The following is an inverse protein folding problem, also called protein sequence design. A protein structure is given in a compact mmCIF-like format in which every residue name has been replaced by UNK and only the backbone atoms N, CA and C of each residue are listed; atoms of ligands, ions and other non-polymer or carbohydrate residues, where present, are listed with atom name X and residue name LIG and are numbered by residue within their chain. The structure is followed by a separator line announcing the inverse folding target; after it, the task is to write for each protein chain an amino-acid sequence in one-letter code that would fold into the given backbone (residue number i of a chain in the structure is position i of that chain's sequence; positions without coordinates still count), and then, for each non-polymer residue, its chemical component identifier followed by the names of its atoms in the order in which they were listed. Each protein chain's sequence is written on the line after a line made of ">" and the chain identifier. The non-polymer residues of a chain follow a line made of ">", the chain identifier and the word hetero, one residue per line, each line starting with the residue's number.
data_IF_972080627805
#
_entry.id   IF_972080627805
#
_cell.length_a   1.000
_cell.length_b   1.000
_cell.length_c   1.000
_cell.angle_alpha   90.00
_cell.angle_beta   90.00
_cell.angle_gamma   90.00
#
_symmetry.space_group_name_H-M   'P 1'
#
loop_
_entity.id
_entity.type
_entity.pdbx_description
1 polymer ?
#
# COMPACT_ATOMS: atom_id res chain seq x y z
N UNK A 1 12.43 -26.52 28.53
CA UNK A 1 12.08 -25.26 27.40
C UNK A 1 11.05 -25.42 26.58
N UNK A 2 9.85 -24.97 26.82
CA UNK A 2 8.87 -25.33 25.60
C UNK A 2 9.34 -24.39 23.85
N UNK A 3 8.52 -25.04 23.25
CA UNK A 3 8.68 -24.78 21.74
C UNK A 3 8.73 -23.85 21.69
N UNK A 4 7.64 -22.85 22.45
CA UNK A 4 7.16 -21.55 22.13
C UNK A 4 8.06 -20.40 22.47
N UNK A 5 9.12 -21.03 23.50
CA UNK A 5 10.39 -20.28 23.70
C UNK A 5 11.47 -20.13 23.49
N UNK A 6 11.64 -21.45 22.55
CA UNK A 6 12.16 -22.36 21.00
C UNK A 6 12.53 -21.24 20.59
N UNK A 7 10.94 -21.05 20.01
CA UNK A 7 10.49 -20.45 18.35
C UNK A 7 11.11 -19.02 18.85
N UNK A 8 10.75 -17.93 20.04
CA UNK A 8 10.99 -16.72 19.93
C UNK A 8 12.00 -16.90 20.51
N UNK A 9 13.42 -17.63 20.88
CA UNK A 9 14.68 -17.09 21.24
C UNK A 9 15.24 -17.10 19.71
N UNK A 10 15.04 -18.01 18.83
CA UNK A 10 15.21 -18.15 17.50
C UNK A 10 15.09 -17.06 16.72
N UNK A 11 13.88 -16.06 16.68
CA UNK A 11 13.27 -15.20 16.15
C UNK A 11 14.28 -14.04 16.38
N UNK A 12 14.57 -14.08 18.08
CA UNK A 12 15.22 -12.78 18.43
C UNK A 12 16.84 -12.86 17.82
N UNK A 13 17.07 -13.80 17.90
CA UNK A 13 18.77 -14.36 17.48
C UNK A 13 19.25 -14.55 15.75
N UNK A 14 17.76 -14.46 15.61
CA UNK A 14 18.00 -14.04 13.90
C UNK A 14 17.27 -12.57 13.36
N UNK A 15 17.02 -11.50 14.26
CA UNK A 15 16.77 -10.71 14.09
C UNK A 15 15.49 -10.24 13.15
N UNK A 16 14.44 -11.19 13.91
CA UNK A 16 13.08 -11.33 12.85
C UNK A 16 12.50 -10.92 14.44
N UNK A 17 12.31 -9.75 14.06
CA UNK A 17 11.53 -9.06 15.33
C UNK A 17 10.06 -9.60 15.25
N UNK A 18 9.68 -9.47 14.48
CA UNK A 18 8.21 -9.63 13.74
C UNK A 18 7.57 -11.00 14.61
N UNK A 19 8.29 -12.08 13.98
CA UNK A 19 8.18 -12.87 14.17
C UNK A 19 8.51 -13.40 16.14
N UNK A 20 9.13 -12.58 16.20
CA UNK A 20 9.24 -12.80 17.48
C UNK A 20 8.21 -11.92 18.56
N UNK A 21 7.89 -11.05 17.91
CA UNK A 21 6.23 -10.11 18.11
C UNK A 21 5.24 -10.68 18.17
N UNK A 22 4.97 -11.57 17.40
CA UNK A 22 3.97 -12.43 16.95
C UNK A 22 3.79 -13.76 18.11
N UNK A 23 4.95 -14.03 18.33
CA UNK A 23 5.75 -15.64 19.10
C UNK A 23 4.78 -15.00 20.72
N UNK A 24 5.50 -13.35 20.78
CA UNK A 24 5.49 -12.92 21.97
C UNK A 24 3.89 -12.88 22.64
N UNK A 25 2.73 -12.35 21.25
CA UNK A 25 1.38 -11.92 21.59
C UNK A 25 0.87 -13.36 22.21
N UNK A 26 0.88 -14.62 20.40
CA UNK A 26 0.92 -15.89 21.17
C UNK A 26 1.13 -16.64 22.74
N UNK A 27 2.21 -16.25 22.98
CA UNK A 27 2.92 -16.51 24.61
C UNK A 27 1.98 -16.16 25.47
N UNK A 28 1.47 -14.35 25.40
CA UNK A 28 0.45 -13.73 26.14
C UNK A 28 -0.47 -14.23 26.16
N UNK A 29 -1.14 -14.57 25.19
CA UNK A 29 -2.50 -14.62 25.04
C UNK A 29 -2.90 -16.37 25.29
N UNK A 30 -1.81 -17.56 25.01
CA UNK A 30 -1.90 -18.47 25.69
C UNK A 30 -1.65 -19.62 27.16
N UNK A 31 -0.22 -18.14 27.97
CA UNK A 31 0.49 -18.61 28.50
C UNK A 31 0.28 -17.91 30.25
N UNK A 32 -0.55 -17.04 29.91
CA UNK A 32 -0.26 -16.11 30.97
C UNK A 32 -1.95 -15.59 31.75
N UNK A 33 -2.06 -16.27 32.92
CA UNK A 33 -3.35 -16.70 33.85
C UNK A 33 -4.26 -15.68 33.98
N UNK A 34 -5.37 -15.64 34.12
CA UNK A 34 -6.20 -14.82 34.35
C UNK A 34 -6.01 -13.93 35.68
N UNK A 35 -5.51 -14.19 36.36
CA UNK A 35 -5.06 -13.56 38.05
C UNK A 35 -4.00 -12.46 37.36
N UNK A 36 -3.14 -12.76 36.03
CA UNK A 36 -2.19 -11.70 35.68
C UNK A 36 -2.53 -10.92 34.11
N UNK A 37 -3.51 -11.03 34.52
CA UNK A 37 -4.71 -9.56 33.33
C UNK A 37 -4.30 -8.61 32.92
N UNK A 38 -4.06 -8.04 34.02
CA UNK A 38 -3.23 -6.08 33.92
C UNK A 38 -2.18 -6.31 33.34
N UNK A 39 -1.21 -7.18 33.35
CA UNK A 39 0.12 -7.75 32.79
C UNK A 39 -0.22 -7.79 31.52
N UNK A 40 -1.30 -8.83 30.96
CA UNK A 40 -1.02 -9.55 29.73
C UNK A 40 -1.93 -8.50 28.95
N UNK A 41 -2.88 -7.22 29.14
CA UNK A 41 -3.17 -6.21 28.66
C UNK A 41 -1.83 -4.73 28.54
N UNK A 42 -1.29 -4.95 29.22
CA UNK A 42 -0.38 -3.85 28.94
C UNK A 42 0.34 -4.41 28.50
N UNK A 43 0.89 -5.60 28.27
CA UNK A 43 2.30 -5.83 27.15
C UNK A 43 1.46 -6.34 25.86
N UNK A 44 0.16 -6.63 25.70
CA UNK A 44 -0.69 -6.17 24.73
C UNK A 44 -0.53 -5.38 24.13
N UNK A 45 -0.65 -4.37 24.84
CA UNK A 45 -0.94 -2.74 24.60
C UNK A 45 0.64 -2.45 23.99
N UNK A 46 1.28 -3.04 25.01
CA UNK A 46 3.06 -2.01 23.95
C UNK A 46 3.37 -2.80 23.13
N UNK A 47 3.10 -4.01 22.75
CA UNK A 47 3.56 -4.68 21.18
C UNK A 47 2.72 -4.15 20.19
N UNK A 48 1.04 -4.34 20.97
CA UNK A 48 0.51 -3.13 20.01
C UNK A 48 1.01 -1.46 19.22
N UNK A 49 1.72 -0.95 19.86
CA UNK A 49 2.17 0.55 20.29
C UNK A 49 3.94 0.31 19.79
N UNK A 50 4.36 -0.96 19.56
CA UNK A 50 5.49 -1.40 18.99
C UNK A 50 5.40 -0.60 17.75
N UNK A 51 5.46 0.18 17.41
CA UNK A 51 5.55 1.02 15.60
C UNK A 51 6.87 -0.27 15.03
N UNK A 52 6.48 -0.82 13.81
CA UNK A 52 7.71 -1.25 13.24
C UNK A 52 8.14 -0.26 13.01
N UNK A 53 9.49 -0.52 13.65
CA UNK A 53 10.47 0.64 13.16
C UNK A 53 10.38 1.16 12.04
N UNK A 54 11.11 2.27 11.19
CA UNK A 54 10.86 2.88 10.40
C UNK A 54 11.61 1.85 9.66
N UNK A 55 10.64 1.43 8.75
CA UNK A 55 11.57 0.13 7.55
C UNK A 55 13.06 0.89 7.11
N UNK A 56 14.51 0.48 7.38
CA UNK A 56 15.58 0.85 6.60
C UNK A 56 15.36 0.13 5.95
N UNK A 57 15.46 0.21 4.05
CA UNK A 57 15.30 -0.26 3.16
C UNK A 57 17.21 -0.70 3.35
N UNK A 58 17.30 -1.76 2.96
CA UNK A 58 18.77 -2.14 2.63
C UNK A 58 19.13 -1.39 1.44
N UNK A 59 20.37 -0.19 1.17
CA UNK A 59 21.03 0.28 0.58
C UNK A 59 21.24 -0.19 -1.14
N UNK A 60 20.80 -1.36 -1.39
CA UNK A 60 20.66 -1.74 -2.48
C UNK A 60 19.67 -1.96 -2.76
N UNK A 61 18.37 -1.33 -1.91
CA UNK A 61 16.82 -1.30 -2.65
C UNK A 61 16.76 -0.06 -2.62
N UNK A 62 17.22 0.30 -1.89
CA UNK A 62 16.73 2.26 -1.78
C UNK A 62 16.52 2.91 -3.15
N UNK A 63 17.17 2.21 -4.14
CA UNK A 63 16.84 2.89 -5.53
C UNK A 63 15.83 2.45 -6.51
N UNK A 64 14.98 1.39 -5.96
CA UNK A 64 14.03 0.38 -6.14
C UNK A 64 12.44 0.91 -5.06
N UNK A 65 13.22 0.44 -4.43
CA UNK A 65 11.47 0.74 -3.34
C UNK A 65 11.53 1.65 -2.44
N UNK A 66 10.04 2.35 -1.62
CA UNK A 66 10.51 3.39 -1.30
C UNK A 66 9.28 2.83 -0.49
N UNK A 67 9.86 2.83 1.18
CA UNK A 67 9.00 2.41 2.29
C UNK A 67 8.32 3.97 3.20
N UNK A 68 7.23 3.98 3.27
CA UNK A 68 6.42 4.84 4.10
C UNK A 68 6.04 4.49 5.10
N UNK A 69 5.87 5.10 6.35
CA UNK A 69 5.01 4.75 7.40
C UNK A 69 3.23 5.29 7.08
N UNK A 70 2.56 3.95 7.57
CA UNK A 70 1.57 4.46 6.95
C UNK A 70 0.28 4.70 7.65
N UNK A 71 0.96 4.53 9.20
CA UNK A 71 0.17 4.96 10.43
C UNK A 71 -0.77 6.22 11.04
N UNK A 72 -0.05 7.51 9.71
CA UNK A 72 0.06 8.85 9.84
C UNK A 72 -1.12 8.79 8.48
N UNK A 73 -1.64 7.94 7.84
CA UNK A 73 -2.64 8.08 7.19
C UNK A 73 -3.72 9.40 7.34
N UNK A 74 -3.57 10.37 6.51
CA UNK A 74 -5.08 11.49 6.47
C UNK A 74 -6.45 10.90 6.65
N UNK A 75 -6.71 9.86 7.30
CA UNK A 75 -8.10 9.64 6.79
C UNK A 75 -9.31 10.44 6.95
N UNK A 76 -9.24 11.71 7.08
CA UNK A 76 -9.83 12.91 7.58
C UNK A 76 -9.82 13.89 5.36
N UNK A 77 -8.79 13.40 4.88
CA UNK A 77 -8.77 13.65 3.44
C UNK A 77 -9.51 12.67 2.65
N UNK A 78 -9.73 11.38 2.79
CA UNK A 78 -9.61 10.22 2.28
C UNK A 78 -11.34 10.08 1.77
N UNK A 79 -11.95 9.58 0.87
CA UNK A 79 -13.16 9.17 0.52
C UNK A 79 -12.92 7.98 0.41
N UNK A 80 -13.76 7.05 0.83
CA UNK A 80 -13.67 5.09 0.86
C UNK A 80 -15.21 5.33 0.27
N UNK A 81 -15.73 4.32 -0.60
CA UNK A 81 -16.69 4.15 -1.31
C UNK A 81 -17.14 2.38 -0.82
N UNK A 82 -18.12 2.53 -0.65
CA UNK A 82 -18.74 0.95 -0.27
C UNK A 82 -18.70 -0.18 -0.62
N UNK A 83 -18.09 0.24 -2.41
CA UNK A 83 -17.99 -1.19 -3.50
C UNK A 83 -15.97 -1.38 -2.46
N UNK A 84 -15.49 -0.11 -2.27
CA UNK A 84 -13.95 -0.15 -2.04
C UNK A 84 -13.97 -0.91 -0.48
N UNK A 85 -14.46 -0.66 0.05
CA UNK A 85 -14.73 -0.86 1.68
C UNK A 85 -14.77 -2.35 1.96
N UNK A 86 -15.73 -2.86 1.09
CA UNK A 86 -16.32 -4.11 1.03
C UNK A 86 -15.06 -4.94 0.45
N UNK A 87 -14.38 -4.77 -0.51
CA UNK A 87 -13.15 -5.44 -0.68
C UNK A 87 -11.90 -5.26 0.18
N UNK A 88 -11.75 -4.17 0.68
CA UNK A 88 -10.67 -4.02 1.66
C UNK A 88 -11.11 -5.08 3.08
N UNK A 89 -12.44 -4.97 3.32
CA UNK A 89 -12.66 -5.87 4.74
C UNK A 89 -12.47 -7.42 4.13
N UNK A 90 -12.67 -7.95 2.89
CA UNK A 90 -12.46 -8.94 2.45
C UNK A 90 -10.98 -9.41 2.67
N UNK A 91 -10.41 -8.52 2.08
CA UNK A 91 -8.84 -8.31 2.02
C UNK A 91 -7.97 -8.99 3.29
N UNK A 92 -8.62 -7.75 3.96
CA UNK A 92 -8.10 -7.70 5.49
C UNK A 92 -8.35 -9.01 6.63
N UNK A 93 -9.64 -9.27 6.41
CA UNK A 93 -10.19 -10.33 7.08
C UNK A 93 -9.40 -12.16 6.78
N UNK A 94 -9.18 -12.06 5.47
CA UNK A 94 -8.55 -13.31 4.79
C UNK A 94 -7.12 -13.04 5.27
N UNK A 95 -6.42 -11.99 5.09
CA UNK A 95 -4.89 -11.60 6.20
C UNK A 95 -5.02 -12.38 7.36
N UNK A 96 -6.26 -11.98 8.35
CA UNK A 96 -6.51 -12.09 9.58
C UNK A 96 -6.61 -14.10 10.04
N UNK A 97 -7.10 -14.27 8.88
CA UNK A 97 -6.84 -15.85 9.03
C UNK A 97 -5.94 -16.77 8.07
N UNK A 98 -4.67 -16.03 7.50
CA UNK A 98 -3.48 -16.37 7.01
C UNK A 98 -2.99 -17.39 8.29
N UNK A 99 -2.85 -17.29 9.44
CA UNK A 99 -1.92 -18.02 10.36
C UNK A 99 -2.81 -19.60 10.07
N UNK A 100 -4.03 -20.03 10.08
CA UNK A 100 -5.21 -20.98 10.13
C UNK A 100 -5.26 -21.66 8.85
N UNK A 101 -4.82 -20.49 7.43
CA UNK A 101 -4.62 -21.45 6.62
C UNK A 101 -3.49 -21.66 6.68
N UNK A 102 -2.60 -21.57 6.66
CA UNK A 102 -0.88 -21.77 6.92
C UNK A 102 -0.87 -23.37 7.31
N UNK A 103 -1.68 -23.73 8.51
CA UNK A 103 -1.34 -24.51 9.28
C UNK A 103 -2.18 -25.52 8.68
N UNK A 104 -3.05 -25.35 8.16
CA UNK A 104 -3.77 -26.28 7.02
C UNK A 104 -3.10 -26.79 5.60
N UNK A 105 -1.69 -26.28 5.28
CA UNK A 105 -0.66 -26.44 4.90
C UNK A 105 -1.43 -25.51 3.51
N UNK A 106 -2.03 -24.98 3.52
CA UNK A 106 -2.59 -24.36 1.89
C UNK A 106 -2.06 -22.89 2.43
N UNK A 107 -1.54 -22.54 0.73
CA UNK A 107 -0.80 -21.53 0.23
C UNK A 107 -1.67 -20.73 -0.20
N UNK A 108 -1.94 -19.49 0.17
CA UNK A 108 -3.06 -18.49 0.07
C UNK A 108 -1.84 -17.38 -0.15
N UNK A 109 -2.04 -16.37 -1.82
CA UNK A 109 -1.71 -15.21 -1.65
C UNK A 109 -2.40 -13.81 -1.02
N UNK A 110 -2.36 -13.14 -0.02
CA UNK A 110 -3.27 -11.86 -0.20
C UNK A 110 -2.62 -10.96 -0.84
N UNK A 111 -3.55 -10.68 -2.20
CA UNK A 111 -3.67 -9.99 -3.32
C UNK A 111 -4.73 -9.60 -3.85
N UNK A 112 -4.29 -7.85 -4.19
CA UNK A 112 -5.22 -6.96 -4.99
C UNK A 112 -5.11 -6.42 -6.01
N UNK A 113 -5.22 -6.70 -7.22
CA UNK A 113 -5.26 -5.77 -8.51
C UNK A 113 -5.83 -4.78 -8.49
N UNK A 114 -5.51 -3.68 -8.53
CA UNK A 114 -6.28 -1.93 -8.01
C UNK A 114 -6.39 -1.96 -9.80
N UNK A 115 -7.23 -1.50 -10.73
CA UNK A 115 -7.67 -0.95 -12.19
C UNK A 115 -8.43 0.26 -12.26
N UNK A 116 -8.05 1.11 -13.15
CA UNK A 116 -8.88 2.11 -13.43
C UNK A 116 -8.28 3.22 -14.17
N UNK A 117 -8.90 4.19 -14.69
CA UNK A 117 -8.18 5.57 -15.04
C UNK A 117 -6.79 6.03 -14.01
N UNK A 118 -5.93 7.08 -15.00
CA UNK A 118 -4.97 7.31 -14.71
C UNK A 118 -5.57 8.52 -12.70
N UNK A 119 -5.29 8.40 -12.08
CA UNK A 119 -5.66 9.97 -10.59
C UNK A 119 -6.90 9.47 -9.94
N UNK A 120 -7.75 8.42 -10.61
CA UNK A 120 -8.45 7.92 -9.79
C UNK A 120 -8.14 7.85 -8.05
N UNK A 121 -6.75 7.28 -7.84
CA UNK A 121 -6.50 6.96 -6.11
C UNK A 121 -6.69 5.57 -6.43
N UNK A 122 -6.08 4.76 -7.14
CA UNK A 122 -5.42 3.81 -6.94
C UNK A 122 -4.45 3.42 -5.72
N UNK A 123 -3.43 4.13 -5.67
CA UNK A 123 -2.27 4.45 -5.26
C UNK A 123 -2.79 4.31 -3.57
N UNK A 124 -3.51 5.88 -3.41
CA UNK A 124 -3.74 5.96 -2.22
C UNK A 124 -4.22 5.44 -1.60
N UNK A 125 -5.54 4.08 -2.13
CA UNK A 125 -6.33 3.21 -1.87
C UNK A 125 -5.57 2.08 -1.30
N UNK A 126 -4.25 1.84 -1.74
CA UNK A 126 -2.94 0.99 -1.61
C UNK A 126 -2.57 1.56 0.05
N UNK A 127 -2.59 3.01 0.43
CA UNK A 127 -1.52 3.75 1.27
C UNK A 127 -2.73 3.02 1.94
N UNK A 128 -3.95 3.53 2.01
CA UNK A 128 -5.31 3.35 3.10
C UNK A 128 -5.38 1.59 3.64
N UNK A 129 -4.94 1.31 2.25
CA UNK A 129 -5.30 -0.82 3.05
C UNK A 129 -3.93 -0.68 3.79
N UNK A 130 -2.78 -0.17 3.88
CA UNK A 130 -1.48 -0.54 4.62
C UNK A 130 -1.86 0.05 5.55
N UNK A 131 -2.35 1.40 6.18
CA UNK A 131 -3.00 2.21 7.16
C UNK A 131 -3.70 1.00 8.13
N UNK A 132 -5.28 0.75 7.28
CA UNK A 132 -6.07 -0.63 7.99
C UNK A 132 -5.27 -1.60 8.29
N UNK A 133 -4.70 -2.32 8.06
CA UNK A 133 -3.59 -3.55 7.63
C UNK A 133 -2.39 -3.27 9.04
N UNK A 134 -2.38 -2.13 9.89
CA UNK A 134 -1.40 -1.78 10.64
C UNK A 134 0.10 -1.73 10.17
N UNK A 135 0.08 -1.92 8.40
CA UNK A 135 1.61 -2.18 8.12
C UNK A 135 2.29 -1.36 7.18
N UNK A 136 3.88 -1.56 7.14
CA UNK A 136 4.42 -0.11 6.44
C UNK A 136 4.18 -0.48 4.55
N UNK A 137 3.45 0.81 4.15
CA UNK A 137 3.75 0.76 3.06
C UNK A 137 4.86 0.54 1.73
N UNK A 138 5.12 -0.47 1.33
CA UNK A 138 6.53 -0.34 0.19
C UNK A 138 6.27 -0.80 -1.50
N UNK A 139 6.13 0.66 -1.96
CA UNK A 139 6.25 1.13 -3.08
C UNK A 139 7.31 0.50 -4.15
N UNK A 140 7.02 -0.16 -4.72
CA UNK A 140 8.06 -0.50 -5.82
C UNK A 140 8.22 0.30 -6.98
N UNK A 141 8.91 1.38 -7.40
CA UNK A 141 8.93 2.14 -8.88
C UNK A 141 9.29 1.24 -9.87
N UNK A 142 8.59 0.38 -10.88
CA UNK A 142 9.08 0.06 -11.69
C UNK A 142 9.71 0.45 -12.97
N UNK A 143 10.02 1.93 -13.11
CA UNK A 143 10.50 2.51 -14.09
C UNK A 143 12.06 2.47 -13.43
N UNK A 144 12.69 2.12 -12.07
CA UNK A 144 13.76 1.72 -11.46
C UNK A 144 14.21 0.31 -12.24
N UNK A 145 13.27 -0.51 -12.64
CA UNK A 145 13.43 -2.02 -12.90
C UNK A 145 14.12 -2.24 -14.16
N UNK A 146 13.39 -1.20 -14.68
CA UNK A 146 13.34 -1.62 -16.47
C UNK A 146 14.67 -1.05 -17.25
N UNK A 147 15.24 -0.05 -16.08
CA UNK A 147 16.36 0.60 -16.35
C UNK A 147 17.79 0.12 -16.30
N UNK A 148 17.24 -0.57 -15.50
CA UNK A 148 19.17 -1.56 -15.34
C UNK A 148 19.33 -2.30 -16.60
N UNK A 149 20.85 -2.93 -16.64
CA UNK A 149 21.11 -3.53 -17.68
C UNK A 149 20.44 -4.68 -17.88
N UNK A 150 20.15 -5.98 -18.92
CA UNK A 150 20.19 -6.86 -19.20
C UNK A 150 20.44 -8.26 -18.04
N UNK A 151 19.34 -8.46 -17.69
CA UNK A 151 19.52 -9.89 -16.73
C UNK A 151 19.37 -9.03 -15.36
N UNK A 152 19.68 -7.95 -14.99
CA UNK A 152 19.42 -7.17 -13.65
C UNK A 152 18.07 -6.99 -13.05
N UNK A 153 16.92 -6.54 -14.27
CA UNK A 153 15.59 -7.10 -13.90
C UNK A 153 14.87 -7.91 -12.91
N UNK A 154 15.26 -9.37 -13.48
CA UNK A 154 14.73 -10.56 -12.64
C UNK A 154 15.70 -10.46 -11.54
N UNK A 155 16.92 -10.22 -11.06
CA UNK A 155 17.42 -10.17 -9.45
C UNK A 155 17.08 -9.59 -9.25
N UNK A 156 16.82 -7.86 -9.54
CA UNK A 156 15.65 -6.44 -8.75
C UNK A 156 14.68 -7.02 -8.35
N UNK A 157 13.58 -7.95 -9.18
CA UNK A 157 12.57 -8.64 -8.10
C UNK A 157 12.58 -9.63 -7.45
N UNK A 158 13.25 -10.33 -7.55
CA UNK A 158 13.56 -11.43 -6.81
C UNK A 158 14.15 -10.74 -5.26
N UNK A 159 14.75 -9.86 -5.38
CA UNK A 159 15.64 -8.81 -3.99
C UNK A 159 14.67 -8.30 -3.45
N UNK A 160 13.52 -7.65 -4.50
CA UNK A 160 12.41 -6.70 -4.00
C UNK A 160 11.28 -7.72 -2.83
N UNK A 161 11.06 -8.84 -3.70
CA UNK A 161 10.60 -10.44 -3.08
C UNK A 161 10.77 -10.79 -1.84
N UNK A 162 12.13 -11.12 -2.10
CA UNK A 162 13.03 -11.04 -0.95
C UNK A 162 13.33 -10.41 0.72
N UNK A 163 12.81 -9.23 0.33
CA UNK A 163 12.85 -8.40 1.39
C UNK A 163 11.16 -8.47 2.12
N UNK A 164 10.28 -8.52 0.79
CA UNK A 164 8.89 -8.79 1.37
C UNK A 164 8.45 -10.16 1.93
N UNK A 165 8.99 -10.81 1.74
CA UNK A 165 9.12 -11.98 2.10
C UNK A 165 9.15 -12.38 3.87
N UNK A 166 11.29 -11.60 3.97
CA UNK A 166 10.96 -11.07 5.79
C UNK A 166 10.52 -10.22 6.68
N UNK A 167 9.86 -9.03 5.39
CA UNK A 167 9.73 -7.82 6.47
C UNK A 167 7.83 -7.61 6.10
N UNK A 168 6.52 -8.06 6.70
CA UNK A 168 5.93 -7.82 6.59
C UNK A 168 5.53 -6.17 6.00
N UNK A 169 4.45 -6.36 5.41
CA UNK A 169 4.22 -5.22 4.56
C UNK A 169 3.23 -4.70 3.49
N UNK A 170 2.55 -4.47 3.19
CA UNK A 170 1.83 -4.07 2.00
C UNK A 170 2.72 -3.75 1.06
N UNK A 171 3.03 -4.41 0.08
CA UNK A 171 4.54 -4.09 -1.43
C UNK A 171 2.97 -3.85 -2.25
N UNK A 172 3.15 -2.27 -2.85
CA UNK A 172 2.81 -2.02 -3.89
C UNK A 172 3.49 -2.28 -5.35
N UNK A 173 3.47 -2.76 -6.23
CA UNK A 173 3.43 -2.39 -7.10
C UNK A 173 3.12 -1.81 -8.47
N UNK A 174 3.45 -0.44 -8.95
CA UNK A 174 2.57 0.39 -9.24
C UNK A 174 3.12 0.09 -10.62
N UNK A 175 2.24 0.30 -11.42
CA UNK A 175 2.12 0.55 -13.03
C UNK A 175 2.45 -0.49 -13.28
N UNK A 176 1.89 -1.71 -13.13
CA UNK A 176 2.50 -3.53 -13.50
C UNK A 176 2.27 -3.65 -14.82
N UNK A 177 1.48 -2.60 -15.50
CA UNK A 177 1.37 -3.28 -16.91
C UNK A 177 2.42 -2.57 -17.93
N UNK A 178 3.22 -1.96 -17.32
CA UNK A 178 4.91 -1.71 -17.84
C UNK A 178 5.49 -2.67 -18.21
N UNK A 179 5.67 -3.66 -17.02
CA UNK A 179 6.47 -5.17 -17.47
C UNK A 179 5.33 -5.50 -18.47
N UNK A 180 4.39 -5.17 -19.37
CA UNK A 180 3.86 -5.86 -20.58
C UNK A 180 4.46 -5.18 -21.84
N UNK A 181 4.58 -4.02 -21.47
CA UNK A 181 5.14 -3.26 -22.58
C UNK A 181 6.33 -3.21 -23.66
N UNK A 182 6.39 -4.23 -24.21
CA UNK A 182 7.67 -4.54 -24.94
C UNK A 182 7.85 -3.26 -26.18
N UNK A 183 8.71 -2.15 -26.46
CA UNK A 183 9.44 -1.05 -27.02
C UNK A 183 10.27 -2.03 -27.74
N UNK A 184 9.60 -2.04 -29.40
CA UNK A 184 11.36 -2.06 -30.48
C UNK A 184 11.60 -3.60 -30.93
N UNK A 185 12.07 -4.25 -30.31
CA UNK A 185 13.21 -5.56 -30.80
C UNK A 185 12.36 -6.68 -30.23
N UNK A 186 12.80 -7.90 -30.99
CA UNK A 186 12.48 -8.89 -30.78
C UNK A 186 13.02 -9.76 -29.33
N UNK A 187 14.64 -8.75 -29.09
CA UNK A 187 15.28 -9.37 -27.61
C UNK A 187 14.36 -8.54 -26.33
N UNK A 188 14.29 -7.30 -26.83
CA UNK A 188 13.18 -6.93 -25.71
C UNK A 188 11.67 -7.38 -25.43
N UNK A 189 11.21 -8.30 -26.35
CA UNK A 189 9.39 -9.07 -25.95
C UNK A 189 10.01 -10.31 -25.16
N UNK A 190 11.46 -10.97 -25.43
CA UNK A 190 12.22 -11.83 -24.91
C UNK A 190 12.55 -11.30 -22.89
N UNK A 191 12.64 -10.24 -22.88
CA UNK A 191 13.59 -10.04 -21.87
C UNK A 191 11.94 -9.83 -21.30
N UNK A 192 10.90 -9.35 -21.56
CA UNK A 192 9.97 -8.65 -21.02
C UNK A 192 8.65 -9.97 -20.18
N UNK A 193 9.21 -10.99 -21.41
CA UNK A 193 8.32 -12.32 -20.70
C UNK A 193 8.80 -12.91 -20.02
N UNK A 194 10.24 -12.95 -19.62
CA UNK A 194 11.24 -13.60 -18.51
C UNK A 194 10.69 -12.69 -17.48
N UNK A 195 10.67 -11.44 -17.67
CA UNK A 195 10.62 -10.50 -16.58
C UNK A 195 8.58 -10.99 -15.71
N UNK A 196 8.05 -10.84 -16.78
CA UNK A 196 6.79 -11.28 -16.32
C UNK A 196 6.28 -12.69 -15.42
N UNK A 197 7.32 -13.64 -16.38
CA UNK A 197 7.61 -14.83 -15.21
C UNK A 197 7.91 -14.97 -14.12
N UNK A 198 9.37 -14.19 -14.05
CA UNK A 198 10.07 -14.07 -12.38
C UNK A 198 9.37 -13.33 -11.90
N UNK A 199 8.35 -12.26 -11.84
CA UNK A 199 7.04 -11.80 -11.05
C UNK A 199 5.99 -12.76 -10.65
N UNK A 200 5.70 -13.62 -11.63
CA UNK A 200 4.67 -14.75 -11.38
C UNK A 200 5.17 -15.71 -10.52
N UNK A 201 6.77 -16.14 -10.72
CA UNK A 201 6.86 -16.98 -9.82
C UNK A 201 7.06 -16.79 -8.35
N UNK A 202 8.05 -15.35 -8.23
CA UNK A 202 7.57 -14.54 -6.82
C UNK A 202 6.38 -14.23 -6.52
N UNK A 203 5.32 -14.17 -6.84
CA UNK A 203 3.96 -13.85 -6.60
C UNK A 203 3.31 -15.37 -6.09
N UNK A 204 3.35 -16.49 -6.65
CA UNK A 204 3.46 -17.61 -6.09
C UNK A 204 4.10 -18.27 -4.76
N UNK A 205 5.17 -17.52 -4.26
CA UNK A 205 5.93 -17.97 -3.18
C UNK A 205 5.62 -16.77 -2.09
N UNK A 206 4.75 -15.51 -2.25
CA UNK A 206 4.63 -15.07 -0.98
C UNK A 206 4.24 -15.62 -0.23
N UNK A 207 4.24 -15.22 1.06
CA UNK A 207 3.61 -15.70 2.34
C UNK A 207 2.62 -15.20 2.61
N UNK A 208 1.50 -15.63 3.21
CA UNK A 208 0.35 -15.27 3.44
C UNK A 208 -0.04 -14.04 4.35
N UNK A 209 1.27 -13.61 4.98
CA UNK A 209 0.96 -12.06 5.88
C UNK A 209 1.03 -11.15 5.13
N UNK A 210 2.00 -11.19 4.08
CA UNK A 210 2.35 -10.02 2.84
C UNK A 210 0.84 -10.18 2.29
N UNK A 211 0.95 -8.51 2.03
CA UNK A 211 -0.30 -8.13 1.27
C UNK A 211 0.49 -7.47 0.03
N UNK A 212 -0.22 -8.19 -0.99
CA UNK A 212 0.46 -7.21 -2.44
C UNK A 212 -0.11 -6.78 -3.30
N UNK A 213 -0.21 -5.79 -3.62
CA UNK A 213 -1.49 -4.96 -4.12
C UNK A 213 -0.29 -4.75 -5.79
N UNK A 214 -1.30 -4.87 -6.73
CA UNK A 214 -1.03 -4.34 -8.54
C UNK A 214 -2.28 -3.56 -8.52
N UNK A 215 -0.90 -2.35 -9.14
CA UNK A 215 -1.88 -1.58 -9.98
C UNK A 215 -1.51 -1.19 -11.51
N UNK A 216 -2.69 -0.73 -12.12
CA UNK A 216 -2.73 -0.99 -13.63
C UNK A 216 -3.64 0.26 -14.08
N UNK A 217 -3.05 0.87 -15.01
CA UNK A 217 -4.54 2.05 -15.96
C UNK A 217 -4.62 1.16 -17.41
N UNK A 218 -3.93 -0.02 -17.39
CA UNK A 218 -4.11 -0.69 -18.85
C UNK A 218 -4.18 -2.21 -18.64
N UNK A 219 -5.09 -2.32 -18.19
CA UNK A 219 -5.19 -4.01 -17.87
C UNK A 219 -5.68 -5.20 -18.84
N UNK A 220 -6.03 -4.47 -19.97
CA UNK A 220 -6.04 -5.13 -21.55
C UNK A 220 -4.40 -5.28 -22.19
N UNK A 221 -3.10 -4.94 -21.48
CA UNK A 221 -1.95 -5.20 -21.41
C UNK A 221 -1.45 -5.97 -20.39
N UNK A 222 -1.89 -6.36 -19.83
CA UNK A 222 -1.23 -7.34 -18.77
C UNK A 222 -1.47 -8.61 -18.72
N UNK A 223 -0.73 -9.42 -19.24
CA UNK A 223 -0.91 -11.09 -19.25
C UNK A 223 -2.14 -11.34 -18.16
N UNK A 224 -2.95 -12.70 -18.89
CA UNK A 224 -4.26 -13.33 -18.55
C UNK A 224 -3.53 -13.81 -17.47
N UNK A 225 -2.46 -14.66 -17.12
CA UNK A 225 -2.18 -15.88 -16.20
C UNK A 225 -1.16 -14.69 -15.16
N UNK A 226 -0.95 -13.39 -15.24
CA UNK A 226 -0.13 -12.89 -14.01
C UNK A 226 -2.01 -12.17 -13.90
N UNK A 227 -3.07 -12.10 -14.14
CA UNK A 227 -4.26 -11.08 -13.57
C UNK A 227 -4.50 -12.24 -12.90
N UNK A 228 -4.89 -13.75 -13.19
CA UNK A 228 -5.07 -15.17 -12.36
C UNK A 228 -4.64 -15.12 -10.79
N UNK A 229 -3.26 -14.98 -10.95
CA UNK A 229 -2.75 -15.09 -9.60
C UNK A 229 -3.44 -13.81 -8.70
N UNK A 230 -4.02 -12.85 -8.32
CA UNK A 230 -4.67 -11.65 -7.98
C UNK A 230 -5.93 -12.44 -7.42
N UNK A 231 -6.02 -12.90 -5.97
CA UNK A 231 -7.27 -12.98 -5.55
C UNK A 231 -8.23 -12.31 -5.46
N UNK A 232 -8.45 -10.92 -5.12
CA UNK A 232 -8.97 -9.68 -5.23
C UNK A 232 -8.92 -9.52 -6.37
N UNK A 233 -9.76 -9.03 -7.13
CA UNK A 233 -9.47 -7.71 -8.55
C UNK A 233 -11.09 -7.05 -8.40
N UNK A 234 -10.57 -5.26 -8.34
CA UNK A 234 -11.27 -4.02 -8.25
C UNK A 234 -10.87 -3.07 -9.33
N UNK A 235 -11.70 -2.82 -9.87
CA UNK A 235 -11.85 -1.36 -10.48
C UNK A 235 -12.05 -0.09 -9.52
N UNK A 236 -11.25 0.41 -9.65
CA UNK A 236 -11.59 1.92 -9.14
C UNK A 236 -12.00 2.96 -9.91
N UNK A 237 -13.45 2.87 -9.70
CA UNK A 237 -14.05 4.19 -11.06
C UNK A 237 -14.02 5.90 -10.52
N UNK A 238 -14.04 6.24 -11.87
CA UNK A 238 -14.05 7.75 -11.81
C UNK A 238 -15.32 8.01 -10.90
N UNK A 239 -14.83 9.60 -9.89
CA UNK A 239 -16.00 10.04 -9.13
C UNK A 239 -17.39 10.79 -9.52
N UNK A 240 -18.10 10.55 -9.12
CA UNK A 240 -19.77 10.56 -9.38
C UNK A 240 -19.43 12.32 -8.76
N UNK A 241 -20.82 13.13 -8.77
CA UNK A 241 -20.57 14.68 -8.55
C UNK A 241 -20.85 14.45 -7.31
N UNK A 242 -21.67 13.62 -6.25
CA UNK A 242 -21.58 13.76 -4.86
C UNK A 242 -20.41 12.85 -4.36
N UNK A 243 -19.94 12.06 -4.99
CA UNK A 243 -18.50 11.72 -4.39
C UNK A 243 -17.34 12.76 -4.77
N UNK A 244 -17.41 13.64 -5.43
CA UNK A 244 -16.65 14.89 -5.69
C UNK A 244 -16.88 15.96 -5.12
N UNK A 245 -17.67 16.19 -4.65
CA UNK A 245 -18.40 17.23 -3.40
C UNK A 245 -17.99 16.58 -1.80
N UNK A 246 -17.92 15.34 -1.73
CA UNK A 246 -17.48 15.19 -0.64
C UNK A 246 -16.22 14.57 -0.24
N UNK A 247 -15.39 14.36 -1.75
CA UNK A 247 -13.97 14.53 -1.14
C UNK A 247 -13.15 16.38 -1.43
N UNK A 248 -13.67 17.10 -2.06
CA UNK A 248 -13.91 18.51 -1.27
C UNK A 248 -13.65 19.09 -0.59
N UNK A 249 -15.19 18.38 0.38
CA UNK A 249 -15.45 18.84 1.85
C UNK A 249 -14.72 18.48 2.81
N UNK A 250 -14.15 17.17 2.69
CA UNK A 250 -13.65 16.86 3.75
C UNK A 250 -12.08 16.89 3.26
N UNK A 251 -11.37 17.53 1.86
CA UNK A 251 -10.10 18.22 1.94
C UNK A 251 -9.99 19.54 2.50
N UNK A 252 -10.61 20.00 1.94
CA UNK A 252 -11.00 21.89 2.70
C UNK A 252 -10.99 21.76 4.08
N UNK A 253 -11.52 21.20 4.76
CA UNK A 253 -12.30 20.67 6.05
C UNK A 253 -11.24 20.53 6.99
N UNK A 254 -10.44 19.93 6.26
CA UNK A 254 -8.96 19.18 6.90
C UNK A 254 -7.70 20.18 6.90
N UNK A 255 -7.78 21.42 6.54
CA UNK A 255 -6.81 22.38 6.17
C UNK A 255 -7.61 23.66 7.07
N UNK A 256 -8.52 23.28 7.64
CA UNK A 256 -9.37 24.49 7.74
C UNK A 256 -9.60 25.70 6.75
N UNK A 257 -9.59 25.27 5.63
CA UNK A 257 -10.24 26.25 4.78
C UNK A 257 -11.91 26.72 4.53
N UNK A 258 -12.09 27.75 5.03
CA UNK A 258 -13.39 28.52 4.82
C UNK A 258 -14.27 28.31 3.28
N UNK A 259 -15.32 27.72 2.89
CA UNK A 259 -16.04 27.67 1.87
C UNK A 259 -17.40 27.53 2.04
N UNK A 260 -18.19 27.92 0.92
CA UNK A 260 -19.73 27.88 1.10
C UNK A 260 -20.21 26.82 -0.21
N UNK A 261 -21.47 26.43 -0.04
CA UNK A 261 -21.80 24.96 -0.67
C UNK A 261 -21.68 25.62 -2.20
N UNK A 262 -21.64 26.62 -2.79
CA UNK A 262 -21.74 27.43 -3.74
C UNK A 262 -20.50 27.64 -4.57
N UNK A 263 -19.76 27.82 -3.98
CA UNK A 263 -18.00 27.50 -3.98
C UNK A 263 -17.36 25.85 -4.42
N UNK A 264 -18.42 25.02 -3.48
CA UNK A 264 -18.17 23.79 -3.82
C UNK A 264 -18.72 23.29 -5.05
N UNK A 265 -20.12 23.63 -5.52
CA UNK A 265 -20.50 23.34 -6.35
C UNK A 265 -19.81 24.00 -7.73
N UNK A 266 -19.36 25.20 -7.82
CA UNK A 266 -18.88 25.91 -9.40
C UNK A 266 -17.76 25.07 -8.75
N UNK A 267 -16.88 24.77 -8.17
CA UNK A 267 -15.63 23.99 -8.10
C UNK A 267 -15.58 22.14 -8.62
N UNK A 268 -16.80 21.65 -8.21
CA UNK A 268 -17.14 20.51 -8.70
C UNK A 268 -17.78 20.83 -10.35
N UNK A 269 -18.44 21.75 -10.38
CA UNK A 269 -19.01 21.78 -12.22
C UNK A 269 -17.61 21.85 -13.21
N UNK A 270 -16.22 22.51 -12.54
CA UNK A 270 -15.22 22.54 -13.40
C UNK A 270 -14.64 21.49 -13.72
N UNK A 271 -14.48 20.31 -12.64
CA UNK A 271 -14.28 19.79 -12.75
C UNK A 271 -14.94 17.94 -13.19
N UNK A 272 -16.12 18.65 -14.12
CA UNK A 272 -16.96 17.31 -14.09
C UNK A 272 -16.65 16.52 -15.63
N UNK A 273 -15.63 16.78 -16.11
CA UNK A 273 -14.77 16.62 -17.12
C UNK A 273 -13.74 15.02 -16.73
N UNK A 274 -13.00 15.65 -15.95
CA UNK A 274 -11.71 14.96 -15.22
C UNK A 274 -12.03 13.70 -14.46
N UNK A 275 -13.07 14.18 -13.50
CA UNK A 275 -13.58 12.98 -12.39
C UNK A 275 -12.70 12.08 -11.42
N UNK A 276 -11.55 12.89 -11.56
CA UNK A 276 -10.22 12.01 -10.97
C UNK A 276 -9.97 12.84 -9.71
N UNK A 277 -9.97 11.81 -8.39
CA UNK A 277 -9.61 12.15 -7.30
C UNK A 277 -8.41 13.28 -6.84
N UNK A 278 -7.33 13.05 -8.19
CA UNK A 278 -5.95 13.74 -8.36
C UNK A 278 -6.51 15.41 -8.90
N UNK A 279 -7.51 15.35 -9.89
CA UNK A 279 -8.24 16.49 -9.89
C UNK A 279 -8.60 17.60 -9.14
N UNK A 280 -9.56 17.03 -8.40
CA UNK A 280 -10.28 17.33 -6.80
C UNK A 280 -9.03 17.97 -5.96
N UNK A 281 -7.96 17.22 -5.52
CA UNK A 281 -7.39 17.13 -4.75
C UNK A 281 -6.05 18.36 -5.29
N UNK A 282 -5.67 18.70 -6.50
CA UNK A 282 -4.86 20.05 -6.93
C UNK A 282 -5.82 21.10 -7.05
N UNK A 283 -7.14 21.01 -7.81
CA UNK A 283 -7.75 22.61 -7.01
C UNK A 283 -8.03 22.46 -6.00
N UNK A 284 -8.20 21.68 -5.06
CA UNK A 284 -8.43 22.28 -3.49
C UNK A 284 -7.04 22.42 -2.97
N UNK A 285 -6.20 22.22 -3.23
CA UNK A 285 -4.60 22.48 -2.97
C UNK A 285 -4.57 23.80 -3.82
N UNK A 286 -4.82 23.98 -4.93
CA UNK A 286 -4.70 25.51 -5.75
C UNK A 286 -5.47 26.48 -4.58
N UNK A 287 -6.53 26.17 -4.29
CA UNK A 287 -7.31 27.62 -3.64
C UNK A 287 -6.70 28.12 -2.10
N UNK A 288 -6.09 26.51 -1.47
CA UNK A 288 -5.87 26.56 0.19
C UNK A 288 -4.50 27.43 -0.04
N UNK A 289 -3.59 27.34 -1.33
CA UNK A 289 -2.45 28.31 -1.61
C UNK A 289 -2.68 29.34 -1.71
N UNK A 290 -3.81 29.51 -2.89
CA UNK A 290 -3.88 30.80 -2.94
C UNK A 290 -4.58 31.98 -1.78
N UNK A 291 -5.19 31.39 -0.77
CA UNK A 291 -6.13 31.81 0.21
C UNK A 291 -4.52 31.96 1.62
N UNK A 292 -3.48 31.52 1.25
CA UNK A 292 -2.55 31.28 2.36
C UNK A 292 -1.85 32.75 1.83
N UNK A 293 -1.42 32.58 0.61
CA UNK A 293 -0.30 33.71 -0.05
C UNK A 293 -0.79 34.68 0.18
N UNK A 294 -3.07 35.43 0.38
CA UNK A 294 -3.12 36.17 0.23
C UNK A 294 -3.02 37.01 1.61
N UNK A 295 -2.91 35.92 2.38
CA UNK A 295 -2.54 36.16 4.27
C UNK A 295 -1.13 36.49 4.38
N UNK A 296 0.13 36.66 2.95
CA UNK A 296 1.43 36.68 3.60
C UNK A 296 1.28 38.26 3.86
N UNK A 297 2.04 38.88 4.71
CA UNK A 297 2.35 40.66 4.64
C UNK A 297 3.28 40.89 3.02
N UNK A 298 3.11 41.83 2.99
CA UNK A 298 3.70 42.17 1.39
C UNK A 298 4.79 42.59 1.45
N UNK A 299 5.81 42.70 3.07
CA UNK A 299 7.16 42.65 2.88
C UNK A 299 7.55 41.17 2.82
N UNK A 300 7.43 40.16 2.23
CA UNK A 300 8.28 38.85 2.45
C UNK A 300 8.86 38.80 0.75
N UNK A 301 9.41 39.82 0.49
CA UNK A 301 9.97 39.29 -1.16
C UNK A 301 10.90 39.60 -1.49
N UNK A 302 11.56 40.26 -0.34
CA UNK A 302 12.90 40.41 -0.83
C UNK A 302 14.04 39.30 0.90
N UNK A 303 13.50 38.30 0.88
CA UNK A 303 14.43 37.33 1.52
C UNK A 303 14.40 35.91 1.03
N UNK A 304 14.92 35.90 -0.12
CA UNK A 304 15.32 34.45 -0.76
C UNK A 304 16.50 34.73 -1.75
#
# INVERSE_FOLDING_TARGET
>A
MTDDVRNLIRFVVDGDIRNAQTQCRIMLEKNVPEKDARFKENELRKLNLLKPELIQLPANLETLLIAEDATNFPESRFMLREEEETVINKLLATRKAALAIKELGIHYTCSLLLTGLPGVGKTELARYIAHKANLPFVFLKFSGLVNSALGRTQQNIGRVFDYAKRTPCVLCVDEIDAIGMCRGSRDDVAEMSRVTIALMQELDRLPNDVILIGTTNRVDNLDEALIRRFTFKHRVKPLGDDDMKELCKKFLASADYPFTESELDGLCHSLREQRTASAVVNACTERIVAHIVSQLPENSADAV
#
